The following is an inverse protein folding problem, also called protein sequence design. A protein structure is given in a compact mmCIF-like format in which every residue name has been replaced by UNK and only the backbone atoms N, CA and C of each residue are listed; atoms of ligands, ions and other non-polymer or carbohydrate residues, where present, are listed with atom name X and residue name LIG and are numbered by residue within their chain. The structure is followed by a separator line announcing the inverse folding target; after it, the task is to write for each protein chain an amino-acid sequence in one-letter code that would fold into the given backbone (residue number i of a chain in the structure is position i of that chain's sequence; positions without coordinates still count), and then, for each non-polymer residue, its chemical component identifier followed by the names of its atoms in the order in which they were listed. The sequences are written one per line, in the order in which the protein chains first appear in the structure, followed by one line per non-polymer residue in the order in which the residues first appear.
data_IF_652199797336
#
_entry.id   IF_652199797336
#
_cell.length_a   1.000
_cell.length_b   1.000
_cell.length_c   1.000
_cell.angle_alpha   90.00
_cell.angle_beta   90.00
_cell.angle_gamma   90.00
#
_symmetry.space_group_name_H-M   'P 1'
#
loop_
_entity.id
_entity.type
_entity.pdbx_description
1 polymer ?
#
# COMPACT_ATOMS: atom_id res chain seq x y z
N UNK A 1 -15.25 -3.73 -2.75
CA UNK A 1 -14.59 -4.65 -2.66
C UNK A 1 -15.35 -6.03 -3.10
N UNK A 2 -15.27 -6.74 -4.29
CA UNK A 2 -15.92 -8.13 -4.42
C UNK A 2 -15.35 -8.98 -3.19
N UNK A 3 -16.01 -9.86 -2.45
CA UNK A 3 -15.31 -11.01 -1.80
C UNK A 3 -14.29 -12.02 -2.42
N UNK A 4 -13.04 -12.05 -2.25
CA UNK A 4 -11.98 -13.00 -2.46
C UNK A 4 -11.09 -11.96 -3.57
N UNK A 5 -11.52 -10.75 -3.91
CA UNK A 5 -10.65 -10.22 -4.30
C UNK A 5 -9.79 -9.31 -3.34
N UNK A 6 -8.17 -8.97 -3.81
CA UNK A 6 -7.30 -8.35 -3.46
C UNK A 6 -7.12 -7.10 -2.78
N UNK A 7 -7.30 -6.42 -1.61
CA UNK A 7 -7.30 -5.08 -1.54
C UNK A 7 -6.68 -4.59 -2.14
N UNK A 8 -5.19 -4.73 -2.12
CA UNK A 8 -4.09 -3.90 -2.87
C UNK A 8 -2.58 -5.19 -4.06
N UNK A 9 -2.64 -4.42 -5.03
CA UNK A 9 -1.35 -5.53 -5.69
C UNK A 9 -0.20 -4.48 -5.15
N UNK A 10 0.83 -5.56 -4.89
CA UNK A 10 2.13 -5.40 -4.25
C UNK A 10 3.11 -5.84 -5.22
N UNK A 11 3.70 -4.71 -6.07
CA UNK A 11 4.50 -5.85 -7.32
C UNK A 11 6.18 -5.33 -6.26
N UNK A 12 6.81 -6.69 -6.51
CA UNK A 12 8.05 -6.58 -6.36
C UNK A 12 9.23 -6.41 -7.46
N UNK A 13 9.98 -5.95 -7.76
CA UNK A 13 10.58 -5.52 -8.95
C UNK A 13 11.78 -5.60 -8.60
N UNK A 14 12.78 -6.43 -9.24
CA UNK A 14 14.24 -6.28 -9.15
C UNK A 14 14.97 -5.40 -10.10
N UNK A 15 16.13 -4.47 -9.96
CA UNK A 15 16.67 -3.96 -10.61
C UNK A 15 17.75 -3.18 -9.98
N UNK A 16 19.14 -3.01 -10.46
CA UNK A 16 20.10 -2.80 -10.32
C UNK A 16 21.06 -3.53 -9.12
N UNK A 17 20.64 -4.85 -8.66
CA UNK A 17 20.61 -5.02 -6.94
C UNK A 17 19.68 -4.52 -6.23
N UNK A 18 18.92 -3.59 -6.34
CA UNK A 18 17.43 -3.43 -5.69
C UNK A 18 16.53 -3.81 -5.93
N UNK A 19 15.77 -3.59 -4.45
CA UNK A 19 14.39 -3.83 -4.89
C UNK A 19 13.23 -3.06 -4.58
N UNK A 20 12.42 -2.78 -5.39
CA UNK A 20 11.27 -1.94 -5.49
C UNK A 20 9.92 -2.60 -4.97
N UNK A 21 9.57 -2.22 -4.32
CA UNK A 21 7.87 -2.56 -4.04
C UNK A 21 6.69 -1.27 -4.44
N UNK A 22 5.92 -1.88 -5.23
CA UNK A 22 4.88 -0.88 -5.43
C UNK A 22 3.75 -1.05 -5.37
N UNK A 23 2.52 -0.24 -4.83
CA UNK A 23 1.68 -0.03 -4.95
C UNK A 23 0.91 0.61 -5.76
N UNK A 24 0.36 0.06 -6.77
CA UNK A 24 -0.28 1.17 -7.47
C UNK A 24 -1.49 2.16 -7.20
N UNK A 25 -1.99 1.26 -6.31
CA UNK A 25 -4.05 2.09 -5.64
C UNK A 25 -3.66 3.02 -5.18
N UNK A 26 -2.33 3.14 -5.04
CA UNK A 26 -1.71 4.60 -3.50
C UNK A 26 -0.98 5.44 -4.06
N UNK A 27 -0.52 4.96 -5.25
CA UNK A 27 1.22 5.59 -5.87
C UNK A 27 1.83 5.73 -4.90
N UNK A 28 2.17 4.67 -3.71
CA UNK A 28 3.81 4.37 -3.04
C UNK A 28 4.26 3.29 -3.61
N UNK A 29 5.57 3.93 -3.20
CA UNK A 29 6.88 2.55 -3.71
C UNK A 29 7.58 3.05 -2.35
N UNK A 30 8.71 1.56 -2.84
CA UNK A 30 9.86 1.94 -1.45
C UNK A 30 10.69 1.03 -2.78
N UNK A 31 12.16 1.15 -1.81
CA UNK A 31 13.30 0.98 -2.65
C UNK A 31 14.16 -0.19 -1.51
N UNK A 32 14.60 -0.91 -1.56
CA UNK A 32 15.66 -1.71 -0.23
C UNK A 32 16.38 -2.76 -1.04
N UNK A 33 17.24 -3.13 -0.32
CA UNK A 33 18.32 -4.07 -0.64
C UNK A 33 18.37 -5.63 -0.79
N UNK A 34 16.60 -6.17 -0.31
CA UNK A 34 16.46 -6.93 -0.18
C UNK A 34 14.48 -7.43 -0.66
N UNK A 35 13.87 -8.36 -1.18
CA UNK A 35 12.79 -8.40 -1.49
C UNK A 35 11.68 -8.15 -0.41
N UNK A 36 11.81 -9.29 0.73
CA UNK A 36 11.43 -8.81 1.73
C UNK A 36 11.23 -7.74 2.62
N UNK A 37 12.52 -6.57 2.90
CA UNK A 37 12.64 -5.15 3.27
C UNK A 37 12.25 -4.71 2.18
N UNK A 38 11.59 -4.43 1.26
CA UNK A 38 10.97 -3.72 0.29
C UNK A 38 9.34 -4.08 0.23
N UNK A 39 9.12 -5.26 0.99
CA UNK A 39 7.86 -5.52 1.15
C UNK A 39 7.16 -5.45 2.69
N UNK A 40 8.36 -5.38 3.49
CA UNK A 40 7.95 -4.80 4.94
C UNK A 40 7.78 -3.41 4.63
N UNK A 41 8.44 -2.67 4.32
CA UNK A 41 8.65 -1.16 4.13
C UNK A 41 7.28 -0.59 3.70
N UNK A 42 7.18 -1.21 2.41
CA UNK A 42 5.48 -0.54 1.76
C UNK A 42 4.20 -1.30 2.59
N UNK A 43 4.68 -2.28 3.04
CA UNK A 43 3.61 -2.14 4.07
C UNK A 43 3.47 -1.25 5.29
N UNK A 44 4.02 -0.97 5.82
CA UNK A 44 4.44 0.42 6.64
C UNK A 44 4.07 1.67 6.29
N UNK A 45 4.74 1.65 5.30
CA UNK A 45 4.58 3.08 4.58
C UNK A 45 2.92 3.09 4.16
N UNK A 46 2.36 2.21 3.79
CA UNK A 46 1.45 2.12 3.54
C UNK A 46 0.05 2.55 4.73
N UNK A 47 0.56 1.38 5.98
CA UNK A 47 -0.34 1.94 6.77
C UNK A 47 -0.05 3.76 7.38
N UNK A 48 1.43 4.05 7.22
CA UNK A 48 1.57 5.28 8.35
C UNK A 48 0.95 6.60 7.18
N UNK A 49 0.64 6.11 5.62
CA UNK A 49 -0.09 6.89 4.40
C UNK A 49 -1.62 6.62 4.83
N UNK A 50 -1.64 5.84 5.46
CA UNK A 50 -3.38 5.80 5.73
C UNK A 50 -3.74 6.39 6.98
N UNK A 51 -3.07 6.46 7.80
CA UNK A 51 -3.10 7.37 9.22
C UNK A 51 -3.35 8.48 8.83
N UNK A 52 -2.26 8.92 8.04
CA UNK A 52 -2.24 10.30 7.74
C UNK A 52 -2.85 10.89 6.60
N UNK A 53 -3.53 10.12 5.59
CA UNK A 53 -4.76 10.38 5.12
C UNK A 53 -5.78 10.64 6.23
N UNK A 54 -5.99 9.81 6.67
CA UNK A 54 -7.08 9.82 8.09
C UNK A 54 -7.46 11.05 8.85
N UNK A 55 -5.83 11.57 8.76
CA UNK A 55 -6.00 12.85 9.78
C UNK A 55 -6.02 14.35 8.80
N UNK A 56 -5.82 13.90 7.78
CA UNK A 56 -5.96 15.21 6.53
C UNK A 56 -7.02 15.04 5.61
N UNK A 57 -8.07 14.15 5.68
CA UNK A 57 -8.68 13.75 4.87
C UNK A 57 -9.61 14.59 4.32
N UNK A 58 -10.01 16.07 5.20
CA UNK A 58 -10.52 16.81 4.59
C UNK A 58 -9.57 17.89 3.07
N UNK A 59 -8.32 17.30 2.82
CA UNK A 59 -7.45 18.08 1.77
C UNK A 59 -7.35 17.23 0.88
N UNK A 60 -7.14 15.71 0.98
CA UNK A 60 -6.40 14.79 0.27
C UNK A 60 -8.04 14.51 -0.69
N UNK A 61 -9.01 14.15 -0.08
CA UNK A 61 -10.54 14.34 -0.40
C UNK A 61 -10.23 14.90 -1.92
N UNK A 62 -10.15 16.37 -1.74
CA UNK A 62 -10.07 17.37 -2.83
C UNK A 62 -9.37 16.90 -3.73
N UNK A 63 -8.09 16.11 -4.02
CA UNK A 63 -7.47 16.21 -4.14
C UNK A 63 -6.97 15.39 -5.28
N UNK A 64 -7.23 15.89 -6.54
CA UNK A 64 -7.36 15.12 -8.62
C UNK A 64 -7.08 13.61 -7.79
N UNK A 65 -5.36 13.51 -7.91
CA UNK A 65 -4.72 12.34 -7.47
C UNK A 65 -5.12 11.64 -6.26
N UNK A 66 -5.66 11.81 -5.36
CA UNK A 66 -5.78 11.29 -3.97
C UNK A 66 -7.09 11.06 -3.59
N UNK A 67 -8.09 11.45 -4.17
CA UNK A 67 -9.75 11.11 -3.59
C UNK A 67 -10.10 10.06 -3.70
N UNK A 68 -9.35 9.02 -4.88
CA UNK A 68 -9.47 7.90 -5.64
C UNK A 68 -9.02 7.17 -4.19
N UNK A 69 -8.45 7.45 -3.17
CA UNK A 69 -7.38 6.40 -2.40
C UNK A 69 -8.01 6.43 -1.39
N UNK A 70 -9.14 7.38 -0.94
CA UNK A 70 -10.64 7.00 0.44
C UNK A 70 -10.75 5.78 0.30
N UNK A 71 -11.52 4.70 -0.53
CA UNK A 71 -12.02 3.62 -0.55
C UNK A 71 -10.97 2.18 -0.07
N UNK A 72 -10.15 2.89 -0.04
CA UNK A 72 -8.85 1.97 0.05
C UNK A 72 -8.23 2.13 1.52
N UNK A 73 -7.75 3.12 2.13
CA UNK A 73 -7.36 3.86 3.06
C UNK A 73 -8.44 3.52 4.36
N UNK A 74 -9.81 3.44 4.25
CA UNK A 74 -10.91 3.12 5.06
C UNK A 74 -10.95 1.76 5.35
N UNK A 75 -10.11 0.58 4.09
CA UNK A 75 -10.09 -0.90 4.50
C UNK A 75 -8.78 -1.21 5.32
N UNK A 76 -8.04 -0.31 4.77
CA UNK A 76 -6.61 -0.38 5.65
C UNK A 76 -7.08 -0.35 7.23
N UNK A 77 -7.54 0.94 7.21
CA UNK A 77 -7.32 1.29 9.18
C UNK A 77 -8.63 0.50 9.54
N UNK A 78 -9.39 -0.36 8.90
CA UNK A 78 -10.05 -1.45 9.69
C UNK A 78 -9.19 -3.02 10.17
N UNK A 79 -8.25 -2.71 9.43
CA UNK A 79 -6.97 -4.13 9.94
C UNK A 79 -6.79 -3.50 11.40
N UNK A 80 -6.56 -4.58 12.10
CA UNK A 80 -6.05 -4.18 13.65
C UNK A 80 -3.92 -4.03 13.49
N UNK A 81 -3.67 -5.16 12.72
CA UNK A 81 -2.27 -5.09 12.53
C UNK A 81 -1.54 -5.04 10.94
N UNK A 82 -0.74 -5.45 11.04
CA UNK A 82 0.46 -5.45 9.91
C UNK A 82 -0.14 -6.96 8.38
N UNK A 83 -0.27 -7.87 10.10
CA UNK A 83 -0.91 -9.43 9.46
C UNK A 83 -2.07 -9.10 8.96
N UNK A 84 -2.83 -8.72 9.30
CA UNK A 84 -4.53 -8.56 8.61
C UNK A 84 -4.08 -8.23 7.27
N UNK A 85 -3.34 -6.89 6.97
CA UNK A 85 -2.92 -5.84 5.96
C UNK A 85 -2.57 -7.08 4.81
N UNK A 86 -1.58 -7.94 5.44
CA UNK A 86 -0.64 -8.85 4.55
C UNK A 86 -1.42 -9.85 3.92
N UNK A 87 -2.61 -10.19 4.31
CA UNK A 87 -3.40 -11.25 4.05
C UNK A 87 -4.58 -10.37 2.95
N UNK A 88 -4.62 -9.40 2.85
CA UNK A 88 -5.31 -8.84 1.99
C UNK A 88 -4.82 -8.39 0.93
N UNK A 89 -3.85 -8.47 0.66
CA UNK A 89 -2.79 -8.03 -0.33
C UNK A 89 -2.52 -8.80 -1.41
N UNK A 90 -2.50 -8.98 -2.74
CA UNK A 90 -1.55 -9.86 -3.73
C UNK A 90 -0.10 -9.17 -3.90
N UNK A 91 1.01 -10.59 -4.02
CA UNK A 91 2.13 -10.23 -3.83
C UNK A 91 2.60 -10.81 -5.35
N UNK A 92 2.97 -9.76 -6.33
CA UNK A 92 3.56 -10.17 -7.38
C UNK A 92 5.06 -10.38 -7.57
N UNK A 93 5.79 -10.71 -8.14
CA UNK A 93 7.08 -10.62 -8.02
C UNK A 93 7.48 -11.05 -9.55
N UNK A 94 8.33 -9.87 -10.37
CA UNK A 94 8.47 -8.94 -11.60
C UNK A 94 9.88 -9.33 -12.13
#
# INVERSE_FOLDING_TARGET
FVQGMPLLNIYIIKDNGKYMAKCPELDIVTEMDTAEQALDSILEMIKEYSEDYRDREEIFIKSPNRFHHKPYVDKILECKDKWELYEKISLMRC
#
